data_IF_816315495722
#
_entry.id   IF_816315495722
#
_cell.length_a   1.000
_cell.length_b   1.000
_cell.length_c   1.000
_cell.angle_alpha   90.00
_cell.angle_beta   90.00
_cell.angle_gamma   90.00
#
_symmetry.space_group_name_H-M   'P 1'
#
loop_
_entity.id
_entity.type
_entity.pdbx_description
1 polymer ?
#
# COMPACT_ATOMS: atom_id res chain seq x y z
N UNK A 1 -8.08 7.06 7.90
CA UNK A 1 -6.57 7.36 8.51
C UNK A 1 -6.40 8.57 9.10
N UNK A 2 -7.15 8.60 10.12
CA UNK A 2 -7.36 10.36 10.69
C UNK A 2 -6.73 10.56 12.08
N UNK A 3 -5.57 9.72 11.84
CA UNK A 3 -4.92 10.00 13.71
C UNK A 3 -5.35 8.95 14.68
N UNK A 4 -6.51 8.76 14.79
CA UNK A 4 -7.02 8.29 15.43
C UNK A 4 -6.21 7.35 16.42
N UNK A 5 -5.68 5.86 15.83
CA UNK A 5 -4.70 5.23 16.00
C UNK A 5 -3.85 5.10 17.14
N UNK A 6 -3.08 6.67 17.21
CA UNK A 6 -2.40 7.09 17.84
C UNK A 6 -2.06 8.30 18.69
N UNK A 7 -3.68 8.20 19.18
CA UNK A 7 -4.07 9.08 19.74
C UNK A 7 -3.34 9.19 21.36
N UNK A 8 -3.62 8.31 21.96
CA UNK A 8 -2.96 7.60 23.25
C UNK A 8 -1.00 7.72 23.20
N UNK A 9 -0.66 7.56 21.82
CA UNK A 9 0.04 7.38 21.60
C UNK A 9 1.00 8.82 21.70
N UNK A 10 -0.04 9.64 21.43
CA UNK A 10 0.68 11.17 21.02
C UNK A 10 0.48 11.68 22.32
N UNK A 11 -0.50 11.42 23.06
CA UNK A 11 -0.69 12.04 24.42
C UNK A 11 0.11 11.54 25.75
N UNK A 12 0.46 10.04 25.32
CA UNK A 12 1.17 9.78 26.47
C UNK A 12 2.82 10.50 26.53
N UNK A 13 3.75 10.72 25.13
CA UNK A 13 4.91 12.02 24.66
C UNK A 13 4.58 12.96 25.31
N UNK A 14 3.53 13.67 25.12
CA UNK A 14 3.35 14.75 25.71
C UNK A 14 3.20 15.22 26.91
N UNK A 15 2.94 14.28 27.67
CA UNK A 15 2.44 14.31 28.90
C UNK A 15 4.01 13.32 29.45
N UNK A 16 5.01 13.31 28.97
CA UNK A 16 6.52 12.42 29.81
C UNK A 16 5.92 11.18 30.21
N UNK A 17 4.95 10.88 30.16
CA UNK A 17 4.44 9.38 31.49
C UNK A 17 4.89 8.28 30.37
N UNK A 18 6.33 7.78 30.12
CA UNK A 18 6.54 6.63 29.26
C UNK A 18 6.57 5.95 30.45
N UNK A 19 6.03 5.01 30.86
CA UNK A 19 6.49 3.47 31.09
C UNK A 19 6.91 2.64 31.10
N UNK A 20 8.07 2.55 31.92
CA UNK A 20 9.62 2.22 31.78
C UNK A 20 9.91 0.97 30.56
N UNK A 21 9.48 0.79 29.26
CA UNK A 21 10.21 -0.11 28.63
C UNK A 21 10.78 0.56 26.95
N UNK A 22 10.23 1.97 27.17
CA UNK A 22 11.03 2.79 25.94
C UNK A 22 11.51 4.10 26.25
N UNK A 23 12.52 4.35 27.09
CA UNK A 23 13.77 4.82 27.24
C UNK A 23 14.62 4.89 26.17
N UNK A 24 13.97 5.43 24.80
CA UNK A 24 15.08 5.89 24.09
C UNK A 24 15.18 7.33 23.68
N UNK A 25 15.77 8.26 24.12
CA UNK A 25 16.43 9.26 23.61
C UNK A 25 15.14 10.59 23.50
N UNK A 26 15.31 11.62 23.74
CA UNK A 26 14.32 13.00 23.43
C UNK A 26 14.91 13.52 21.99
N UNK A 27 14.50 12.58 21.13
CA UNK A 27 14.75 12.94 19.70
C UNK A 27 13.67 14.02 19.45
N UNK A 28 13.82 15.40 19.42
CA UNK A 28 12.94 16.30 18.63
C UNK A 28 11.88 15.40 17.38
N UNK A 29 10.95 14.97 17.67
CA UNK A 29 10.22 14.20 16.36
C UNK A 29 10.23 15.30 15.16
N UNK A 30 11.04 14.67 14.27
CA UNK A 30 10.90 15.88 13.31
C UNK A 30 9.59 15.83 12.85
N UNK A 31 8.82 17.34 12.62
CA UNK A 31 7.64 17.37 12.08
C UNK A 31 7.88 16.36 10.40
N UNK A 32 6.26 16.53 10.32
CA UNK A 32 6.03 16.36 8.65
C UNK A 32 6.70 16.92 7.94
N UNK A 33 6.70 17.97 8.39
CA UNK A 33 6.72 19.34 7.54
C UNK A 33 8.47 19.35 7.12
N UNK A 34 8.96 19.16 7.81
CA UNK A 34 10.54 19.33 7.34
C UNK A 34 10.97 17.98 6.45
N UNK A 35 9.98 16.98 6.89
CA UNK A 35 10.66 15.80 6.35
C UNK A 35 9.85 15.38 4.48
N UNK A 36 8.64 16.71 4.34
CA UNK A 36 8.56 16.74 2.96
C UNK A 36 9.70 17.91 2.32
N UNK A 37 9.99 18.74 2.92
CA UNK A 37 11.77 19.52 2.44
C UNK A 37 12.57 19.17 1.92
N UNK A 38 12.51 18.39 2.90
CA UNK A 38 14.18 17.20 2.17
C UNK A 38 13.86 16.57 1.65
N UNK A 39 12.73 15.99 0.88
CA UNK A 39 12.08 15.19 0.29
C UNK A 39 12.08 16.05 -1.11
N UNK A 40 11.51 17.48 -1.23
CA UNK A 40 11.18 18.12 -2.56
C UNK A 40 12.79 18.59 -2.61
N UNK A 41 13.50 18.56 -1.73
CA UNK A 41 15.07 18.88 -2.39
C UNK A 41 15.89 17.53 -2.94
N UNK A 42 15.81 16.78 -2.73
CA UNK A 42 16.09 15.28 -3.29
C UNK A 42 15.51 15.08 -4.93
N UNK A 43 13.89 15.28 -4.49
CA UNK A 43 13.42 15.35 -5.65
C UNK A 43 14.01 16.07 -6.71
N UNK A 44 14.01 17.72 -6.39
CA UNK A 44 14.98 18.56 -7.00
C UNK A 44 16.10 18.24 -7.68
N UNK A 45 17.08 17.87 -6.76
CA UNK A 45 18.16 17.03 -6.95
C UNK A 45 18.13 16.18 -8.12
N UNK A 46 17.52 15.10 -8.01
CA UNK A 46 17.22 13.31 -9.02
C UNK A 46 16.59 14.40 -10.41
N UNK A 47 15.38 15.45 -10.41
CA UNK A 47 15.10 16.12 -11.67
C UNK A 47 16.61 16.66 -12.36
N UNK A 48 17.39 17.43 -11.52
CA UNK A 48 18.80 18.09 -12.00
C UNK A 48 19.39 17.06 -12.76
N UNK A 49 19.78 16.10 -12.14
CA UNK A 49 20.55 14.82 -12.47
C UNK A 49 19.87 13.94 -13.63
N UNK A 50 18.45 14.49 -13.99
CA UNK A 50 18.00 13.35 -15.04
C UNK A 50 17.55 12.04 -14.66
N UNK A 51 17.71 12.40 -13.69
CA UNK A 51 17.30 10.72 -12.89
C UNK A 51 15.47 10.19 -13.24
N UNK A 52 15.02 11.25 -12.76
CA UNK A 52 13.67 11.55 -13.33
C UNK A 52 13.60 12.51 -14.08
N UNK A 53 11.61 12.17 -14.61
CA UNK A 53 11.36 13.29 -15.61
C UNK A 53 10.64 14.67 -15.04
N UNK A 54 11.25 16.13 -15.19
CA UNK A 54 9.95 16.68 -15.09
C UNK A 54 8.96 16.94 -15.10
N UNK A 55 8.05 16.41 -14.14
CA UNK A 55 6.75 16.32 -14.35
C UNK A 55 5.86 18.07 -14.03
N UNK A 56 4.89 18.09 -14.95
CA UNK A 56 4.27 19.22 -14.41
C UNK A 56 3.44 19.84 -13.24
N UNK A 57 3.85 20.96 -12.96
CA UNK A 57 3.15 21.17 -11.19
C UNK A 57 1.95 20.56 -11.08
N UNK A 58 1.19 20.46 -10.12
CA UNK A 58 0.25 19.97 -9.71
C UNK A 58 -0.36 21.01 -8.51
N UNK A 59 -1.71 21.70 -8.53
CA UNK A 59 -2.25 22.53 -8.32
C UNK A 59 -2.19 22.43 -6.19
N UNK A 60 -2.38 23.00 -5.76
CA UNK A 60 -2.08 23.00 -3.98
C UNK A 60 -3.15 22.10 -3.81
N UNK A 61 -3.38 21.32 -2.64
CA UNK A 61 -4.55 21.02 -2.09
C UNK A 61 -5.28 21.88 -1.51
N UNK A 62 -6.77 21.61 -1.95
CA UNK A 62 -7.63 22.56 -1.73
C UNK A 62 -8.36 21.81 -0.24
N UNK A 63 -9.17 22.95 0.59
CA UNK A 63 -9.80 22.48 1.85
C UNK A 63 -10.75 21.56 1.34
N UNK A 64 -11.73 20.96 0.27
CA UNK A 64 -12.39 20.06 -0.14
C UNK A 64 -11.83 19.28 -0.43
N UNK A 65 -10.55 19.00 -0.69
CA UNK A 65 -9.73 17.47 -0.57
C UNK A 65 -9.04 16.99 0.39
N UNK A 66 -9.41 18.10 1.43
CA UNK A 66 -9.04 17.81 3.42
C UNK A 66 -10.05 16.54 3.90
N UNK A 67 -9.90 15.38 3.81
CA UNK A 67 -11.08 15.01 4.30
C UNK A 67 -11.22 14.79 6.20
N UNK A 68 -10.29 15.57 6.25
CA UNK A 68 -10.40 15.19 8.28
C UNK A 68 -9.00 16.69 8.39
N UNK A 69 -9.19 17.40 9.93
CA UNK A 69 -8.50 18.16 10.42
C UNK A 69 -7.18 17.24 10.77
N UNK A 70 -5.79 17.78 10.49
CA UNK A 70 -4.19 16.65 11.08
C UNK A 70 -4.12 16.51 12.24
N UNK A 71 -3.62 15.61 12.81
CA UNK A 71 -2.92 15.88 14.12
C UNK A 71 -1.61 16.94 14.12
N UNK A 72 -1.58 17.51 14.91
CA UNK A 72 -0.10 18.24 15.09
C UNK A 72 1.17 17.65 14.78
N UNK A 73 1.90 17.79 13.58
CA UNK A 73 3.41 17.24 13.84
C UNK A 73 2.85 16.83 12.07
N UNK A 74 1.64 16.17 11.68
CA UNK A 74 1.12 15.68 10.84
C UNK A 74 1.55 17.17 8.96
N UNK A 75 1.34 16.21 8.51
CA UNK A 75 1.31 17.40 7.10
C UNK A 75 0.81 16.59 5.77
N UNK A 76 -0.41 17.91 5.19
CA UNK A 76 -0.98 17.13 3.88
C UNK A 76 -0.19 17.35 2.67
N UNK A 77 0.24 16.25 1.85
CA UNK A 77 1.05 16.30 0.36
C UNK A 77 0.43 15.84 -0.48
N UNK A 78 0.88 16.18 -1.96
CA UNK A 78 0.02 15.26 -2.95
C UNK A 78 1.42 13.95 -3.13
N UNK A 79 0.84 13.24 -3.53
CA UNK A 79 1.76 11.98 -3.81
C UNK A 79 2.65 12.12 -4.65
N UNK A 80 2.92 12.78 -5.28
CA UNK A 80 3.94 13.20 -6.61
C UNK A 80 5.20 14.19 -5.88
N UNK A 81 4.76 14.20 -4.44
CA UNK A 81 5.67 15.15 -3.65
C UNK A 81 6.49 14.55 -3.03
N UNK A 82 6.22 13.08 -2.91
CA UNK A 82 7.01 12.52 -1.97
C UNK A 82 7.70 10.95 -3.21
N UNK A 83 6.68 10.92 -3.71
CA UNK A 83 6.84 9.40 -4.38
C UNK A 83 7.18 10.05 -6.24
N UNK A 84 7.89 8.98 -6.85
CA UNK A 84 7.39 9.04 -8.07
C UNK A 84 7.13 7.68 -8.95
N UNK A 85 6.13 8.05 -9.81
CA UNK A 85 5.52 7.12 -10.45
C UNK A 85 5.70 6.81 -12.07
N UNK A 86 5.52 5.38 -11.86
CA UNK A 86 5.90 4.84 -13.00
C UNK A 86 5.16 4.16 -13.94
N UNK A 87 4.62 4.16 -15.01
CA UNK A 87 3.69 2.92 -15.51
C UNK A 87 4.65 1.58 -16.50
N UNK A 88 3.93 0.46 -16.36
CA UNK A 88 4.58 -0.33 -16.50
C UNK A 88 4.48 -0.58 -18.33
N UNK A 89 5.58 -1.48 -18.40
CA UNK A 89 5.56 -1.76 -19.96
C UNK A 89 4.88 -2.46 -20.62
N UNK A 90 4.17 -2.22 -22.04
CA UNK A 90 3.50 -2.44 -23.05
C UNK A 90 3.80 -3.68 -23.75
N UNK A 91 2.74 -4.46 -24.25
CA UNK A 91 2.84 -5.68 -24.92
C UNK A 91 2.77 -5.59 -26.51
N UNK A 92 4.00 -5.83 -27.05
CA UNK A 92 3.60 -6.06 -28.82
C UNK A 92 4.61 -4.73 -28.81
N UNK A 93 5.61 -4.26 -28.06
CA UNK A 93 6.53 -2.90 -28.73
C UNK A 93 7.74 -3.60 -29.03
N UNK A 94 7.85 -3.73 -30.72
CA UNK A 94 8.59 -4.52 -31.17
C UNK A 94 10.20 -3.50 -31.28
N UNK A 95 10.63 -4.19 -30.36
CA UNK A 95 12.27 -4.13 -30.08
C UNK A 95 12.90 -4.76 -31.46
N UNK A 96 13.63 -4.48 -31.70
CA UNK A 96 14.69 -5.27 -32.80
C UNK A 96 16.14 -5.95 -32.84
N UNK A 97 16.52 -5.15 -31.55
CA UNK A 97 17.98 -5.19 -31.21
C UNK A 97 17.79 -5.87 -29.14
N UNK A 98 18.47 -6.86 -28.87
CA UNK A 98 19.07 -6.63 -27.56
C UNK A 98 17.77 -7.43 -26.46
N UNK A 99 17.05 -8.34 -26.51
CA UNK A 99 15.81 -8.69 -26.01
C UNK A 99 16.08 -9.57 -24.92
N UNK A 100 15.57 -9.44 -23.67
CA UNK A 100 15.71 -9.99 -23.04
C UNK A 100 14.16 -10.76 -22.25
N UNK A 101 14.22 -11.87 -21.85
CA UNK A 101 12.78 -12.15 -21.14
C UNK A 101 12.42 -12.26 -19.64
N UNK A 102 12.05 -11.28 -19.26
CA UNK A 102 11.49 -11.17 -18.01
C UNK A 102 9.78 -11.95 -17.44
N UNK A 103 10.45 -11.91 -16.06
CA UNK A 103 8.77 -12.59 -15.20
C UNK A 103 8.46 -11.51 -15.32
N UNK A 104 7.38 -11.04 -15.32
CA UNK A 104 6.28 -9.86 -15.06
C UNK A 104 4.69 -10.39 -14.61
N UNK A 105 4.77 -8.69 -13.57
CA UNK A 105 3.48 -8.39 -12.86
C UNK A 105 2.56 -8.00 -13.42
N UNK A 106 1.10 -8.37 -13.49
CA UNK A 106 0.00 -8.07 -13.76
C UNK A 106 -0.88 -7.88 -13.14
N UNK A 107 -2.00 -7.07 -13.35
CA UNK A 107 -3.48 -6.73 -12.19
C UNK A 107 -3.84 -8.09 -11.58
N UNK A 108 -3.75 -9.05 -11.91
CA UNK A 108 -4.14 -10.24 -11.33
C UNK A 108 -3.12 -10.69 -10.34
N UNK A 109 -2.05 -9.91 -9.75
CA UNK A 109 -1.20 -10.45 -9.47
C UNK A 109 -1.05 -9.47 -7.88
N UNK A 110 -1.54 -8.56 -8.59
CA UNK A 110 -1.44 -7.34 -7.66
C UNK A 110 -3.14 -7.26 -6.72
N UNK A 111 -2.81 -7.92 -5.28
CA UNK A 111 -3.91 -7.35 -4.50
C UNK A 111 -3.86 -7.14 -3.02
N UNK A 112 -5.14 -6.28 -2.77
CA UNK A 112 -4.99 -5.27 -1.63
C UNK A 112 -4.28 -6.15 -0.38
N UNK A 113 -2.82 -5.23 -0.04
CA UNK A 113 -2.00 -6.01 0.93
C UNK A 113 -1.27 -6.87 0.57
N UNK A 114 -1.06 -7.20 -0.21
CA UNK A 114 -0.42 -8.62 -0.72
C UNK A 114 0.01 -8.81 -2.24
N UNK A 115 0.94 -9.50 -3.06
CA UNK A 115 1.37 -10.36 -4.44
C UNK A 115 0.79 -11.40 -4.68
N UNK A 116 -0.09 -12.32 -5.27
CA UNK A 116 -0.53 -12.94 -5.82
C UNK A 116 0.45 -13.56 -6.72
N UNK A 117 1.59 -14.33 -6.90
CA UNK A 117 2.96 -14.92 -7.44
C UNK A 117 2.69 -16.05 -7.72
N UNK A 118 1.76 -17.13 -7.46
CA UNK A 118 1.36 -17.89 -7.82
C UNK A 118 1.51 -18.57 -9.89
N UNK A 119 0.98 -17.56 -10.63
CA UNK A 119 0.59 -17.52 -12.00
C UNK A 119 1.53 -16.25 -12.52
N UNK A 120 2.52 -16.64 -12.36
CA UNK A 120 3.63 -15.36 -13.35
C UNK A 120 3.61 -15.97 -14.44
N UNK A 121 3.85 -14.70 -15.80
CA UNK A 121 4.01 -15.00 -16.84
C UNK A 121 5.58 -14.41 -17.42
N UNK A 122 5.78 -14.43 -18.61
CA UNK A 122 6.84 -14.03 -19.26
C UNK A 122 6.50 -13.06 -20.62
N UNK A 123 7.37 -12.18 -20.52
CA UNK A 123 7.47 -11.04 -21.58
C UNK A 123 8.74 -10.71 -22.00
N UNK A 124 8.89 -10.49 -23.60
CA UNK A 124 9.92 -10.52 -24.38
C UNK A 124 10.36 -8.48 -24.40
N UNK A 125 11.06 -7.83 -23.86
CA UNK A 125 11.65 -6.67 -23.73
C UNK A 125 13.11 -6.14 -24.02
N UNK A 126 13.20 -5.15 -24.65
CA UNK A 126 14.57 -4.64 -24.89
C UNK A 126 15.28 -4.66 -23.35
N UNK A 127 16.45 -4.83 -23.68
CA UNK A 127 17.59 -4.87 -22.48
C UNK A 127 17.13 -3.26 -21.48
N UNK A 128 16.65 -2.07 -22.32
CA UNK A 128 16.72 -0.81 -21.66
C UNK A 128 15.29 -0.48 -21.44
N UNK A 129 14.34 -1.19 -21.78
CA UNK A 129 12.82 -1.15 -20.97
C UNK A 129 13.26 -2.09 -19.75
N UNK A 130 14.18 -3.45 -19.60
CA UNK A 130 13.96 -4.13 -18.29
C UNK A 130 14.23 -3.31 -17.65
N UNK A 131 15.63 -2.63 -17.69
CA UNK A 131 16.96 -2.00 -17.08
C UNK A 131 16.01 -0.89 -15.86
N UNK A 132 14.78 -0.46 -16.67
CA UNK A 132 13.76 0.71 -16.21
C UNK A 132 12.58 0.59 -15.55
N UNK A 133 12.11 -0.65 -15.54
CA UNK A 133 11.23 -1.29 -15.16
C UNK A 133 11.19 -2.47 -14.21
N UNK A 134 12.43 -2.77 -13.79
CA UNK A 134 12.90 -3.25 -12.79
C UNK A 134 12.41 -3.13 -11.38
N UNK A 135 11.96 -4.19 -10.62
CA UNK A 135 11.56 -3.72 -9.33
C UNK A 135 12.44 -3.80 -8.39
N UNK A 136 12.72 -3.13 -7.55
CA UNK A 136 13.35 -3.27 -6.10
C UNK A 136 12.65 -3.04 -4.92
N UNK A 137 13.24 -3.69 -4.11
CA UNK A 137 12.61 -3.88 -2.89
C UNK A 137 11.69 -2.61 -2.23
N UNK A 138 10.94 -3.15 -1.34
CA UNK A 138 9.92 -1.64 -0.86
C UNK A 138 8.92 -0.75 -2.18
N UNK A 139 9.23 -0.92 -3.55
CA UNK A 139 8.38 -0.42 -4.55
C UNK A 139 7.09 -0.71 -4.38
N UNK A 140 6.19 0.33 -4.44
CA UNK A 140 4.88 0.33 -4.16
C UNK A 140 3.91 -0.16 -5.70
N UNK A 141 3.74 -0.84 -5.57
CA UNK A 141 2.55 -1.74 -6.99
C UNK A 141 1.10 -1.41 -6.77
N UNK A 142 1.02 -0.34 -7.95
CA UNK A 142 -0.94 0.17 -7.75
C UNK A 142 -1.30 -0.23 -8.96
N UNK A 143 -2.71 -1.01 -8.50
CA UNK A 143 -3.30 -1.14 -10.11
C UNK A 143 -3.91 0.05 -10.65
N UNK A 144 -4.05 0.23 -11.68
CA UNK A 144 -4.42 1.63 -12.74
C UNK A 144 -5.93 1.14 -13.34
N UNK A 145 -6.58 -0.07 -13.73
CA UNK A 145 -7.13 -0.47 -14.11
C UNK A 145 -7.77 -1.92 -14.45
N UNK A 146 -8.94 -2.01 -14.60
CA UNK A 146 -9.95 -3.29 -14.18
C UNK A 146 -11.10 -2.96 -13.98
N UNK A 147 -11.46 -4.09 -13.27
CA UNK A 147 -13.10 -4.33 -12.64
C UNK A 147 -12.87 -3.21 -11.51
N UNK A 148 -14.04 -2.52 -10.92
CA UNK A 148 -14.21 -1.51 -10.28
C UNK A 148 -13.48 -1.85 -8.77
N UNK A 149 -13.48 -3.11 -8.34
CA UNK A 149 -12.98 -3.93 -7.10
C UNK A 149 -11.10 -3.35 -6.51
N UNK A 150 -10.34 -3.65 -7.97
CA UNK A 150 -9.39 -3.66 -8.66
C UNK A 150 -8.49 -2.11 -8.34
N UNK A 151 -9.40 -1.41 -8.96
CA UNK A 151 -8.93 -0.13 -9.34
C UNK A 151 -7.78 0.31 -7.55
N UNK A 152 -6.73 0.94 -7.91
CA UNK A 152 -6.42 1.38 -6.31
C UNK A 152 -5.59 0.85 -5.54
N UNK A 153 -5.53 -0.78 -5.93
CA UNK A 153 -5.27 -1.78 -4.86
C UNK A 153 -3.69 -1.55 -5.13
N UNK A 154 -3.08 -1.68 -3.87
CA UNK A 154 -1.93 -1.71 -3.64
C UNK A 154 -1.11 -2.67 -2.91
N UNK A 155 0.09 -2.79 -3.11
CA UNK A 155 0.97 -4.24 -2.16
C UNK A 155 2.05 -3.78 -2.28
N UNK A 156 3.27 -4.22 -1.68
CA UNK A 156 4.39 -4.01 -1.38
C UNK A 156 5.59 -5.03 -2.03
N UNK A 157 6.57 -4.54 -2.91
CA UNK A 157 7.36 -5.56 -3.47
C UNK A 157 8.16 -6.20 -2.57
N UNK A 158 8.50 -7.32 -2.36
CA UNK A 158 9.04 -7.35 -1.39
C UNK A 158 10.96 -8.41 -2.03
N UNK A 159 11.31 -8.35 -2.99
CA UNK A 159 12.28 -8.96 -3.97
C UNK A 159 11.95 -11.02 -3.78
N UNK A 160 10.54 -10.90 -4.04
CA UNK A 160 10.59 -12.60 -3.98
C UNK A 160 11.04 -12.81 -5.03
N UNK A 161 11.07 -12.38 -6.30
CA UNK A 161 11.74 -13.17 -7.51
C UNK A 161 12.57 -12.02 -8.40
N UNK A 162 13.55 -12.78 -8.36
CA UNK A 162 15.01 -11.59 -9.04
C UNK A 162 14.64 -11.60 -10.11
N UNK A 163 14.99 -10.07 -10.99
CA UNK A 163 14.55 -9.56 -12.38
C UNK A 163 12.90 -9.17 -12.45
N UNK A 164 12.17 -9.09 -12.15
CA UNK A 164 10.65 -8.75 -12.32
C UNK A 164 10.45 -7.82 -12.48
N UNK A 165 9.63 -7.07 -13.95
CA UNK A 165 9.00 -6.38 -13.94
C UNK A 165 7.76 -6.44 -13.97
N UNK A 166 6.98 -5.09 -14.48
CA UNK A 166 5.44 -5.15 -14.15
C UNK A 166 4.58 -4.35 -15.56
N UNK A 167 3.05 -4.63 -16.05
CA UNK A 167 2.81 -4.34 -17.09
C UNK A 167 2.11 -3.04 -17.11
N UNK A 168 1.85 -1.98 -18.10
CA UNK A 168 1.11 -0.63 -18.17
C UNK A 168 0.06 -0.77 -17.25
N UNK A 169 -0.47 -1.39 -16.96
CA UNK A 169 -2.15 -1.43 -16.24
C UNK A 169 -1.81 -1.64 -14.33
N UNK A 170 -0.11 -1.66 -14.39
CA UNK A 170 0.27 -1.50 -13.00
C UNK A 170 1.29 -0.31 -13.08
N UNK A 171 1.47 0.64 -11.86
CA UNK A 171 1.47 1.70 -11.49
C UNK A 171 3.26 1.10 -10.74
N UNK A 172 4.39 1.24 -10.71
CA UNK A 172 5.09 1.75 -10.23
C UNK A 172 5.27 3.11 -9.02
N UNK A 173 5.66 2.79 -7.93
CA UNK A 173 5.23 3.73 -6.72
C UNK A 173 6.54 3.67 -6.39
N UNK A 174 7.64 4.79 -6.24
CA UNK A 174 9.08 4.31 -5.59
C UNK A 174 9.14 5.69 -4.72
N UNK A 175 9.39 5.99 -3.38
CA UNK A 175 9.73 7.02 -2.69
C UNK A 175 11.17 8.00 -3.67
N UNK A 176 11.04 8.94 -3.76
CA UNK A 176 12.53 10.10 -3.82
C UNK A 176 13.56 9.65 -2.66
N UNK A 177 13.03 9.45 -1.57
CA UNK A 177 13.83 9.08 -0.02
C UNK A 177 13.20 8.19 0.29
N UNK A 178 14.44 7.46 1.00
CA UNK A 178 13.43 6.07 1.74
C UNK A 178 13.44 6.38 2.75
N UNK A 179 14.46 7.59 3.73
CA UNK A 179 14.69 7.77 4.81
C UNK A 179 13.46 8.73 5.14
N UNK A 180 12.72 8.65 6.36
CA UNK A 180 11.36 9.09 7.03
C UNK A 180 10.21 8.64 6.44
N UNK A 181 10.18 7.64 5.53
CA UNK A 181 8.71 6.98 4.78
C UNK A 181 9.14 5.70 5.17
N UNK A 182 7.90 5.06 5.90
CA UNK A 182 7.32 3.48 5.67
C UNK A 182 6.71 3.08 4.64
N UNK A 183 7.09 2.44 3.61
CA UNK A 183 6.56 1.59 2.86
C UNK A 183 5.55 0.78 3.16
N UNK A 184 5.15 0.03 4.19
CA UNK A 184 4.34 -0.50 5.31
C UNK A 184 3.01 0.53 5.49
N UNK A 185 3.03 2.20 6.09
CA UNK A 185 2.57 3.15 6.15
C UNK A 185 1.70 3.34 5.28
N UNK A 186 2.71 3.49 4.03
CA UNK A 186 2.27 4.14 2.47
C UNK A 186 1.16 3.16 2.12
N UNK A 187 1.16 1.63 1.85
CA UNK A 187 0.93 0.56 1.50
C UNK A 187 -0.91 0.90 2.40
N UNK A 188 -0.56 0.59 3.66
CA UNK A 188 -2.08 1.10 4.38
C UNK A 188 -2.49 1.54 4.00
N UNK A 189 -2.02 3.21 4.04
CA UNK A 189 -2.70 4.34 3.33
C UNK A 189 -3.54 4.34 2.56
N UNK A 190 -2.56 3.89 1.20
CA UNK A 190 -3.29 3.49 -0.04
C UNK A 190 -4.56 2.50 -0.33
N UNK A 191 -4.62 1.61 0.46
CA UNK A 191 -5.41 0.47 0.77
C UNK A 191 -6.70 1.05 1.70
N UNK A 192 -6.73 2.33 2.23
CA UNK A 192 -7.71 2.74 2.75
C UNK A 192 -8.70 2.98 2.60
N UNK A 193 -10.46 3.18 3.57
CA UNK A 193 -10.98 3.46 3.09
C UNK A 193 -11.20 5.47 2.10
N UNK A 194 -10.28 6.00 2.23
CA UNK A 194 -10.78 7.08 2.46
C UNK A 194 -9.54 7.18 0.76
N UNK A 195 -8.57 6.77 0.34
CA UNK A 195 -7.75 6.74 -0.28
C UNK A 195 -9.02 5.96 -1.59
N UNK A 196 -9.33 4.89 -0.56
CA UNK A 196 -9.86 3.99 -1.87
C UNK A 196 -11.59 5.08 -2.64
N UNK A 197 -12.59 5.71 -1.66
CA UNK A 197 -13.18 6.87 -2.34
C UNK A 197 -12.22 7.95 -2.98
N UNK A 198 -11.45 8.24 -2.72
CA UNK A 198 -10.60 9.49 -3.32
C UNK A 198 -10.49 8.41 -5.37
N UNK A 199 -9.84 7.74 -5.46
CA UNK A 199 -9.98 6.74 -7.00
C UNK A 199 -11.05 6.35 -7.22
N UNK A 200 -11.98 6.25 -6.73
CA UNK A 200 -13.62 5.78 -6.63
C UNK A 200 -14.13 7.11 -7.66
N UNK A 201 -13.84 8.65 -6.99
CA UNK A 201 -14.62 9.80 -7.40
C UNK A 201 -13.69 10.15 -8.95
N UNK A 202 -11.70 9.90 -9.04
CA UNK A 202 -11.98 10.27 -10.15
C UNK A 202 -11.55 9.01 -10.96
N UNK A 203 -11.72 7.97 -11.01
CA UNK A 203 -11.80 6.74 -11.90
C UNK A 203 -12.69 7.60 -12.98
N UNK A 204 -12.17 7.19 -14.14
CA UNK A 204 -13.41 7.01 -15.09
C UNK A 204 -13.84 5.56 -15.77
N UNK A 205 -15.50 5.77 -15.66
CA UNK A 205 -16.21 4.19 -15.62
C UNK A 205 -16.29 4.39 -16.92
N UNK A 206 -16.58 2.62 -17.06
CA UNK A 206 -17.59 2.70 -18.23
C UNK A 206 -18.69 1.40 -17.32
N UNK A 207 -19.23 0.63 -18.64
CA UNK A 207 -20.26 -0.58 -17.64
C UNK A 207 -19.70 -1.25 -16.68
N UNK A 208 -18.29 -1.83 -17.15
CA UNK A 208 -17.75 -2.96 -16.06
C UNK A 208 -16.66 -2.50 -15.96
N UNK A 209 -15.63 -1.41 -16.14
CA UNK A 209 -14.19 -0.85 -16.03
C UNK A 209 -14.48 0.30 -15.58
N UNK A 210 -13.09 0.34 -14.28
CA UNK A 210 -12.96 1.71 -14.13
C UNK A 210 -11.48 1.73 -14.43
N UNK A 211 -10.95 2.69 -14.10
CA UNK A 211 -9.40 3.38 -14.03
C UNK A 211 -9.10 4.82 -13.90
N UNK A 212 -7.88 5.00 -13.22
CA UNK A 212 -6.98 6.03 -12.72
C UNK A 212 -6.06 6.44 -14.06
N UNK A 213 -5.75 7.64 -14.01
CA UNK A 213 -4.28 7.48 -14.74
C UNK A 213 -3.64 8.25 -14.17
N UNK A 214 -2.16 7.92 -14.47
CA UNK A 214 -1.19 8.69 -14.04
C UNK A 214 -1.50 9.89 -13.15
N UNK A 215 -1.34 11.52 -14.06
CA UNK A 215 -2.75 12.75 -13.20
C UNK A 215 -2.88 12.45 -11.81
N UNK A 216 -3.93 11.68 -12.06
CA UNK A 216 -4.54 11.31 -11.13
C UNK A 216 -4.33 10.46 -9.62
N UNK A 217 -3.44 9.72 -10.14
CA UNK A 217 -2.89 8.74 -9.22
C UNK A 217 -1.42 10.05 -8.10
N UNK A 218 -0.85 10.54 -9.00
CA UNK A 218 -0.16 12.00 -8.71
C UNK A 218 -0.40 12.82 -8.02
N UNK A 219 -1.91 13.11 -8.24
CA UNK A 219 -2.77 13.87 -7.22
C UNK A 219 -3.48 13.76 -6.33
N UNK A 220 -3.14 12.38 -6.13
CA UNK A 220 -3.93 11.68 -4.68
C UNK A 220 -3.62 12.22 -3.08
N UNK A 221 -4.47 12.57 -2.57
CA UNK A 221 -3.66 13.71 -1.11
C UNK A 221 -3.22 12.94 0.25
N UNK A 222 -1.95 12.90 0.38
CA UNK A 222 -2.08 12.02 1.75
C UNK A 222 -1.45 13.25 3.09
N UNK A 223 -1.89 12.54 4.10
CA UNK A 223 -1.88 12.33 5.42
C UNK A 223 -0.41 11.97 5.91
N UNK A 224 0.62 12.57 5.94
CA UNK A 224 1.71 11.96 6.30
C UNK A 224 2.21 12.55 7.92
N UNK A 225 2.12 11.35 8.41
CA UNK A 225 2.59 11.57 9.93
C UNK A 225 4.40 11.88 10.00
N UNK A 226 4.97 12.18 11.22
CA UNK A 226 6.43 12.08 11.71
C UNK A 226 6.43 10.48 11.65
N UNK A 227 7.86 9.78 10.92
CA UNK A 227 8.09 8.77 10.70
C UNK A 227 7.75 7.76 11.80
N UNK A 228 8.45 7.86 13.11
CA UNK A 228 8.26 7.44 14.38
C UNK A 228 6.49 7.16 14.66
N UNK A 229 5.54 7.78 14.35
CA UNK A 229 4.31 8.04 14.36
C UNK A 229 3.99 7.22 13.17
N UNK A 230 4.10 6.73 11.91
CA UNK A 230 3.89 5.87 11.04
C UNK A 230 4.32 5.09 11.20
N UNK A 231 5.44 4.41 11.89
CA UNK A 231 5.88 3.09 12.78
C UNK A 231 5.29 2.71 13.65
N UNK A 232 4.29 3.89 14.50
CA UNK A 232 3.41 3.24 15.32
C UNK A 232 2.30 2.97 14.92
N UNK A 233 1.99 3.41 14.06
CA UNK A 233 0.80 3.01 13.22
C UNK A 233 0.38 1.87 12.72
N UNK A 234 1.63 1.29 11.75
CA UNK A 234 1.86 0.08 11.47
C UNK A 234 2.19 -0.91 12.59
N UNK A 235 2.62 -0.96 13.67
CA UNK A 235 2.60 -1.54 14.27
C UNK A 235 1.22 -2.10 15.35
N UNK A 236 0.39 -1.05 15.27
CA UNK A 236 -1.11 -0.54 15.87
C UNK A 236 -1.76 -1.48 14.71
N UNK A 237 -1.88 -2.04 13.58
CA UNK A 237 -2.84 -2.06 12.73
C UNK A 237 -1.94 -3.50 12.51
N UNK A 238 -0.68 -3.92 12.52
CA UNK A 238 -0.59 -5.27 12.14
C UNK A 238 -0.83 -5.84 14.06
N UNK A 239 -0.82 -5.46 15.13
CA UNK A 239 -1.22 -5.90 15.93
C UNK A 239 -3.28 -6.05 15.88
N UNK A 240 -3.77 -5.64 15.46
CA UNK A 240 -4.81 -5.84 15.18
C UNK A 240 -5.46 -6.47 14.70
N UNK A 241 -4.92 -6.76 13.65
CA UNK A 241 -5.22 -7.95 12.02
C UNK A 241 -4.45 -8.84 12.85
N UNK A 242 -3.70 -8.80 13.39
CA UNK A 242 -3.29 -10.53 14.27
C UNK A 242 -4.24 -11.08 15.22
N UNK A 243 -5.03 -9.86 15.78
CA UNK A 243 -5.95 -10.12 16.78
C UNK A 243 -7.33 -10.78 15.88
N UNK A 244 -7.96 -10.46 15.00
CA UNK A 244 -8.66 -10.65 13.65
C UNK A 244 -8.25 -12.14 13.53
N UNK A 245 -7.38 -12.36 12.85
CA UNK A 245 -6.77 -13.61 12.33
C UNK A 245 -7.27 -14.67 13.62
N UNK A 246 -6.67 -14.40 15.20
CA UNK A 246 -6.96 -15.34 16.20
C UNK A 246 -8.55 -15.91 16.37
N UNK A 247 -9.43 -14.46 16.68
CA UNK A 247 -10.47 -14.60 16.52
C UNK A 247 -11.49 -15.48 15.50
N UNK A 248 -10.84 -15.59 14.43
CA UNK A 248 -11.27 -15.90 13.43
C UNK A 248 -11.24 -17.75 13.42
N UNK A 249 -10.00 -18.03 13.73
CA UNK A 249 -9.71 -19.34 13.86
C UNK A 249 -9.93 -19.70 15.25
N UNK A 250 -10.82 -18.85 16.46
CA UNK A 250 -11.71 -19.39 17.31
C UNK A 250 -12.45 -19.83 17.04
N UNK A 251 -13.26 -19.01 16.30
CA UNK A 251 -15.20 -19.09 15.60
C UNK A 251 -14.87 -20.56 14.82
N UNK A 252 -14.01 -20.66 13.99
CA UNK A 252 -13.78 -21.71 13.10
C UNK A 252 -13.60 -23.24 13.84
N UNK A 253 -13.04 -23.17 15.36
CA UNK A 253 -12.23 -24.43 16.07
C UNK A 253 -13.84 -24.25 17.01
N UNK A 254 -14.80 -23.29 17.45
CA UNK A 254 -16.02 -23.73 17.94
C UNK A 254 -17.11 -24.18 17.16
N UNK A 255 -17.19 -23.64 15.84
CA UNK A 255 -17.80 -24.31 14.97
C UNK A 255 -17.76 -25.98 14.62
N UNK A 256 -16.67 -25.93 14.77
CA UNK A 256 -16.11 -27.83 14.22
C UNK A 256 -16.58 -28.41 15.94
N UNK A 257 -16.41 -27.85 16.84
CA UNK A 257 -16.74 -28.35 18.50
C UNK A 257 -18.19 -28.51 18.37
N UNK A 258 -18.86 -27.26 17.77
CA UNK A 258 -20.32 -27.57 18.25
C UNK A 258 -20.85 -28.82 16.95
N UNK A 259 -20.21 -28.82 15.98
CA UNK A 259 -20.70 -30.07 14.73
C UNK A 259 -20.69 -31.45 15.35
N UNK A 260 -19.16 -31.99 15.95
CA UNK A 260 -18.83 -32.71 16.51
C UNK A 260 -19.49 -33.32 17.51
N UNK A 261 -20.11 -32.39 18.34
CA UNK A 261 -21.09 -32.67 19.71
C UNK A 261 -22.63 -33.43 19.62
N UNK A 262 -22.71 -32.03 17.86
CA UNK A 262 -24.16 -32.62 17.46
C UNK A 262 -23.96 -34.22 16.90
N UNK A 263 -23.17 -34.40 15.96
CA UNK A 263 -22.87 -35.36 15.61
C UNK A 263 -22.94 -36.93 16.80
N UNK A 264 -22.31 -36.47 17.64
CA UNK A 264 -22.24 -37.40 18.82
C UNK A 264 -23.59 -38.06 19.20
N UNK A 265 -24.24 -36.66 19.95
CA UNK A 265 -25.64 -36.66 20.25
C UNK A 265 -26.66 -37.62 19.35
N UNK A 266 -26.44 -37.01 18.36
CA UNK A 266 -27.23 -37.84 17.36
C UNK A 266 -26.75 -39.34 17.09
N UNK A 267 -25.58 -39.63 17.10
CA UNK A 267 -25.05 -40.70 17.21
C UNK A 267 -25.95 -41.78 18.22
N UNK A 268 -25.89 -41.12 19.26
CA UNK A 268 -26.47 -41.42 20.99
C UNK A 268 -27.60 -41.91 21.40
N UNK A 269 -28.86 -40.68 20.51
CA UNK A 269 -29.88 -40.83 19.94
C UNK A 269 -30.44 -41.63 19.23
N UNK A 270 -29.79 -42.04 18.00
CA UNK A 270 -30.16 -42.97 17.22
C UNK A 270 -29.65 -44.58 17.38
N UNK A 271 -29.13 -44.08 18.58
CA UNK A 271 -28.66 -45.75 19.39
C UNK A 271 -29.24 -46.17 20.21
N UNK A 272 -30.17 -45.27 20.79
CA UNK A 272 -30.92 -45.67 22.13
C UNK A 272 -32.48 -45.75 21.37
N UNK A 273 -32.70 -45.83 19.81
CA UNK A 273 -33.87 -46.09 19.32
C UNK A 273 -34.09 -47.52 19.53
N UNK A 274 -35.21 -48.41 20.36
CA UNK A 274 -35.12 -49.97 19.74
C UNK A 274 -35.77 -50.64 18.67
N UNK A 275 -35.90 -50.57 18.03
CA UNK A 275 -36.12 -51.29 16.85
C UNK A 275 -37.48 -52.47 17.15
N UNK A 276 -38.95 -51.61 17.18
CA UNK A 276 -39.90 -52.72 17.83
C UNK A 276 -40.16 -53.28 16.34
#
# INVERSE_FOLDING_TARGET
MQGQLTANWRANRKSGATTEAHASAGLEVESAAVLLEKIAEEKAHMVKEKKIKKEKPLPAITEEEKPFALPEGWAWCRLDDILAVVGGVTKGKKATHDMVTALYLRVANVQRGYLDLEVMKEIVVSKTDFEKYQLLAEDLLIVEGGDYDKVGRCAIWGNEIKDCIYQNHVFRVRPYQKEGLSAMFMMQYINSPDMRRYFESCSKQTTNLASINKTQLRSAPLAIPPLEEQKAIVEKVDSLMALCDQLEAALAAGEQQLTQLMESCVREVVAATPHG
#
